data_IF_540978837471
#
_entry.id   IF_540978837471
#
_cell.length_a   1.000
_cell.length_b   1.000
_cell.length_c   1.000
_cell.angle_alpha   90.00
_cell.angle_beta   90.00
_cell.angle_gamma   90.00
#
_symmetry.space_group_name_H-M   'P 1'
#
loop_
_entity.id
_entity.type
_entity.pdbx_description
1 polymer ?
#
# COMPACT_ATOMS: atom_id res chain seq x y z
N UNK A 1 7.11 0.63 -7.84
CA UNK A 1 6.51 -0.88 -8.05
C UNK A 1 7.25 -1.44 -8.56
N UNK A 2 7.22 -1.30 -9.71
CA UNK A 2 8.37 -2.00 -10.95
C UNK A 2 10.05 -1.19 -10.94
N UNK A 3 10.93 -2.27 -11.00
CA UNK A 3 12.28 -2.34 -11.29
C UNK A 3 12.81 -1.73 -12.58
N UNK A 4 12.94 -1.13 -13.19
CA UNK A 4 13.34 -1.09 -14.40
C UNK A 4 12.17 -1.71 -15.22
N UNK A 5 11.91 -1.66 -16.79
CA UNK A 5 10.81 -1.86 -17.59
C UNK A 5 10.57 -3.05 -18.61
N UNK A 6 12.01 -3.68 -18.30
CA UNK A 6 12.78 -4.82 -19.17
C UNK A 6 11.63 -6.46 -18.66
N UNK A 7 11.47 -6.79 -17.47
CA UNK A 7 10.80 -8.26 -16.79
C UNK A 7 9.11 -7.62 -16.05
N UNK A 8 9.22 -6.93 -16.29
CA UNK A 8 7.86 -6.03 -14.83
C UNK A 8 6.65 -5.15 -15.67
N UNK A 9 5.83 -5.01 -15.58
CA UNK A 9 4.88 -4.21 -15.96
C UNK A 9 3.71 -3.77 -14.93
N UNK A 10 3.08 -2.55 -15.22
CA UNK A 10 1.91 -2.32 -14.42
C UNK A 10 1.43 -3.43 -14.06
N UNK A 11 0.62 -4.16 -15.39
CA UNK A 11 -0.34 -4.95 -15.21
C UNK A 11 0.09 -6.52 -14.57
N UNK A 12 1.34 -6.52 -14.80
CA UNK A 12 1.89 -7.61 -13.61
C UNK A 12 1.50 -7.24 -11.80
N UNK A 13 2.08 -6.29 -11.74
CA UNK A 13 1.73 -5.39 -10.33
C UNK A 13 0.18 -5.67 -10.27
N UNK A 14 -1.07 -5.32 -11.08
CA UNK A 14 -2.05 -5.36 -10.75
C UNK A 14 -2.57 -7.00 -10.47
N UNK A 15 -2.35 -7.89 -11.49
CA UNK A 15 -2.11 -9.66 -11.40
C UNK A 15 -1.57 -10.02 -9.83
N UNK A 16 -0.63 -9.67 -9.63
CA UNK A 16 0.04 -9.88 -8.55
C UNK A 16 -0.20 -10.02 -7.30
N UNK A 17 -0.59 -8.64 -6.96
CA UNK A 17 -2.05 -7.71 -5.46
C UNK A 17 -3.50 -8.59 -5.68
N UNK A 18 -3.81 -9.16 -6.49
CA UNK A 18 -5.11 -9.50 -6.77
C UNK A 18 -5.01 -10.95 -6.35
N UNK A 19 -4.35 -11.74 -7.05
CA UNK A 19 -4.22 -13.32 -6.90
C UNK A 19 -3.57 -13.64 -5.18
N UNK A 20 -2.51 -12.37 -5.22
CA UNK A 20 -2.25 -12.16 -3.61
C UNK A 20 -3.33 -11.84 -2.70
N UNK A 21 -4.22 -11.21 -2.97
CA UNK A 21 -5.65 -11.22 -1.55
C UNK A 21 -5.64 -12.70 -1.94
N UNK A 22 -6.14 -13.51 -3.18
CA UNK A 22 -7.15 -14.96 -3.23
C UNK A 22 -6.21 -15.63 -2.42
N UNK A 23 -4.98 -15.64 -2.26
CA UNK A 23 -4.16 -16.96 -1.72
C UNK A 23 -4.52 -16.23 0.36
N UNK A 24 -4.47 -15.10 0.37
CA UNK A 24 -4.50 -14.29 1.79
C UNK A 24 -6.27 -14.49 2.30
N UNK A 25 -6.88 -14.85 1.17
CA UNK A 25 -8.44 -15.31 1.60
C UNK A 25 -8.41 -16.62 1.85
N UNK A 26 -8.09 -17.43 1.19
CA UNK A 26 -7.73 -18.82 1.43
C UNK A 26 -7.31 -19.47 2.47
N UNK A 27 -6.00 -18.51 2.81
CA UNK A 27 -5.22 -18.80 3.91
C UNK A 27 -6.47 -18.19 5.69
N UNK A 28 -7.20 -17.57 5.48
CA UNK A 28 -7.54 -16.69 6.73
C UNK A 28 -9.43 -16.84 6.47
N UNK A 29 -9.88 -17.08 5.72
CA UNK A 29 -11.15 -16.69 5.48
C UNK A 29 -12.03 -17.60 6.50
N UNK A 30 -11.50 -18.96 6.80
CA UNK A 30 -12.19 -19.81 7.52
C UNK A 30 -12.34 -19.75 8.99
N UNK A 31 -11.52 -18.68 9.85
CA UNK A 31 -10.44 -18.39 10.31
C UNK A 31 -11.04 -16.97 11.23
N UNK A 32 -10.84 -16.31 10.18
CA UNK A 32 -11.49 -14.03 10.35
C UNK A 32 -11.86 -13.34 9.41
N UNK A 33 -12.31 -14.24 8.81
CA UNK A 33 -12.98 -13.60 7.62
C UNK A 33 -12.40 -13.15 6.26
N UNK A 34 -10.81 -13.43 6.83
CA UNK A 34 -9.31 -12.67 5.50
C UNK A 34 -9.62 -11.42 5.73
N UNK A 35 -9.98 -10.50 6.38
CA UNK A 35 -10.34 -8.91 6.22
C UNK A 35 -8.98 -9.02 5.70
N UNK A 36 -7.38 -9.21 6.27
CA UNK A 36 -6.19 -8.15 6.28
C UNK A 36 -6.20 -7.04 5.34
N UNK A 37 -7.40 -5.88 5.91
CA UNK A 37 -7.33 -4.92 5.86
C UNK A 37 -8.19 -4.29 6.88
N UNK A 38 -7.56 -2.99 7.32
CA UNK A 38 -7.74 -2.35 8.90
C UNK A 38 -9.34 -1.38 8.28
N UNK A 39 -9.44 -1.22 6.87
CA UNK A 39 -10.39 -0.34 6.54
C UNK A 39 -11.73 -1.50 6.52
N UNK A 40 -11.77 -2.86 6.07
CA UNK A 40 -12.66 -3.15 6.23
C UNK A 40 -13.07 -4.04 7.29
N UNK A 41 -12.08 -4.00 8.18
CA UNK A 41 -12.02 -4.68 9.56
C UNK A 41 -12.84 -3.41 10.34
N UNK A 42 -12.29 -2.09 9.89
CA UNK A 42 -13.10 -0.98 10.32
C UNK A 42 -14.97 -1.08 10.08
N UNK A 43 -14.93 -0.63 8.52
CA UNK A 43 -15.87 -1.21 8.47
C UNK A 43 -17.50 -1.88 9.04
N UNK A 44 -16.67 -3.38 9.04
CA UNK A 44 -17.42 -4.39 9.52
C UNK A 44 -17.52 -4.27 11.19
N UNK A 45 -17.22 -3.56 11.73
CA UNK A 45 -17.04 -2.98 13.30
C UNK A 45 -18.64 -2.18 13.49
N UNK A 46 -17.98 -1.28 12.54
CA UNK A 46 -19.36 0.27 12.53
C UNK A 46 -20.76 -0.12 12.04
N UNK A 47 -20.63 -1.32 11.24
CA UNK A 47 -22.15 -1.79 10.67
C UNK A 47 -22.31 -2.99 11.31
N UNK A 48 -21.55 -3.43 12.51
CA UNK A 48 -22.24 -4.35 13.49
C UNK A 48 -21.94 -5.78 12.83
N UNK A 49 -21.30 -6.08 11.91
CA UNK A 49 -20.79 -7.36 11.73
C UNK A 49 -20.08 -8.31 12.35
N UNK A 50 -18.89 -7.40 13.08
CA UNK A 50 -17.78 -7.68 13.94
C UNK A 50 -17.71 -7.00 15.31
N UNK A 51 -18.05 -7.70 16.59
CA UNK A 51 -17.63 -6.91 17.82
C UNK A 51 -15.99 -5.70 17.61
N UNK A 52 -16.60 -4.69 18.28
CA UNK A 52 -15.13 -4.09 18.46
C UNK A 52 -14.11 -4.21 19.37
N UNK A 53 -14.14 -5.71 20.30
CA UNK A 53 -13.04 -6.03 20.63
C UNK A 53 -12.03 -6.47 20.08
N UNK A 54 -12.41 -7.13 19.26
CA UNK A 54 -11.79 -7.95 18.17
C UNK A 54 -11.04 -6.74 17.22
N UNK A 55 -11.12 -5.51 16.46
CA UNK A 55 -10.73 -4.28 15.81
C UNK A 55 -9.07 -4.37 16.29
N UNK A 56 -8.95 -4.09 17.82
CA UNK A 56 -7.48 -3.80 17.73
C UNK A 56 -6.64 -5.02 17.58
N UNK A 57 -7.02 -6.04 17.70
CA UNK A 57 -5.84 -7.39 17.51
C UNK A 57 -6.08 -7.75 16.31
N UNK A 58 -7.28 -7.60 15.29
CA UNK A 58 -7.15 -7.50 13.87
C UNK A 58 -6.23 -6.54 13.22
N UNK A 59 -6.48 -5.50 13.45
CA UNK A 59 -5.24 -4.70 13.45
C UNK A 59 -4.24 -4.73 13.38
N UNK A 60 -3.45 -5.01 14.76
CA UNK A 60 -2.58 -5.30 14.98
C UNK A 60 -1.61 -6.89 14.57
N UNK A 61 -2.53 -7.70 14.05
CA UNK A 61 -1.79 -8.69 13.25
C UNK A 61 -1.72 -8.13 11.87
N UNK A 62 -2.54 -7.43 11.45
CA UNK A 62 -2.34 -7.18 9.84
C UNK A 62 -0.92 -6.16 9.92
N UNK A 63 -1.03 -5.13 10.71
CA UNK A 63 0.27 -4.24 10.64
C UNK A 63 1.67 -5.15 11.02
N UNK A 64 1.66 -5.91 11.93
CA UNK A 64 2.57 -6.42 12.59
C UNK A 64 3.00 -7.74 10.62
N UNK A 65 1.82 -8.26 10.32
CA UNK A 65 2.27 -9.28 9.13
C UNK A 65 2.65 -8.53 7.80
N UNK A 66 2.41 -6.95 7.36
CA UNK A 66 2.33 -6.45 6.32
C UNK A 66 4.01 -5.59 7.20
N UNK A 67 4.39 -5.31 7.67
CA UNK A 67 5.72 -4.65 8.23
C UNK A 67 6.41 -6.11 8.14
N UNK A 68 6.21 -7.26 8.35
CA UNK A 68 7.35 -8.76 8.00
C UNK A 68 7.22 -8.90 6.87
N UNK A 69 6.12 -8.78 6.23
CA UNK A 69 6.67 -8.37 4.59
C UNK A 69 7.41 -8.11 4.19
N UNK A 70 7.19 -6.54 4.44
CA UNK A 70 8.13 -5.75 3.63
C UNK A 70 9.47 -5.90 4.15
N UNK A 71 10.07 -6.36 5.07
CA UNK A 71 11.53 -6.58 5.41
C UNK A 71 11.92 -7.74 5.01
N UNK A 72 10.88 -9.01 4.67
CA UNK A 72 11.04 -10.38 3.19
C UNK A 72 11.31 -9.92 1.94
N UNK A 73 10.41 -9.19 2.00
CA UNK A 73 10.69 -8.13 0.62
C UNK A 73 11.88 -7.76 0.07
N UNK A 74 11.93 -6.72 1.45
CA UNK A 74 14.00 -6.23 1.07
C UNK A 74 15.13 -7.24 1.16
N UNK A 75 14.85 -8.00 1.73
CA UNK A 75 15.83 -8.97 2.03
C UNK A 75 15.70 -9.91 0.79
N UNK A 76 14.68 -10.47 0.10
CA UNK A 76 14.91 -11.22 -0.89
C UNK A 76 15.32 -10.39 -2.12
N UNK A 77 15.09 -9.06 -2.14
CA UNK A 77 15.71 -7.93 -3.33
C UNK A 77 16.70 -7.38 -3.13
N UNK A 78 17.01 -7.41 -1.84
CA UNK A 78 18.29 -6.58 -1.40
C UNK A 78 19.02 -6.41 -2.37
N UNK A 79 19.76 -7.23 -3.45
CA UNK A 79 20.74 -7.01 -4.44
C UNK A 79 20.40 -5.74 -5.28
N UNK A 80 18.90 -6.85 -5.54
CA UNK A 80 18.85 -5.79 -7.00
C UNK A 80 18.00 -4.68 -6.85
N UNK A 81 17.58 -4.25 -5.14
CA UNK A 81 17.32 -2.59 -4.95
C UNK A 81 18.72 -1.73 -4.83
N UNK A 82 19.65 -2.30 -4.60
CA UNK A 82 20.88 -1.79 -4.53
C UNK A 82 22.17 -1.16 -5.80
N UNK A 83 21.52 -2.49 -6.75
CA UNK A 83 22.01 -2.55 -8.14
C UNK A 83 21.48 -1.37 -8.49
N UNK A 84 19.73 -1.28 -8.44
CA UNK A 84 19.26 -0.33 -9.65
C UNK A 84 19.59 1.12 -9.24
N UNK A 85 19.23 1.15 -7.69
CA UNK A 85 19.63 2.34 -7.07
C UNK A 85 21.04 2.87 -6.77
N UNK A 86 22.01 2.39 -7.43
CA UNK A 86 22.99 2.72 -6.95
C UNK A 86 23.67 2.93 -5.41
N UNK A 87 22.87 1.74 -4.68
CA UNK A 87 23.06 2.03 -3.28
C UNK A 87 22.65 2.94 -2.89
N UNK A 88 21.63 4.24 -3.54
CA UNK A 88 21.23 5.04 -2.43
C UNK A 88 19.35 5.26 -2.97
N UNK A 89 19.00 4.85 -1.15
CA UNK A 89 17.60 4.43 -1.05
C UNK A 89 16.10 6.20 -1.32
N UNK A 90 15.99 6.12 -2.12
CA UNK A 90 15.22 7.18 -2.31
C UNK A 90 13.25 6.90 -2.60
N UNK A 91 13.47 8.18 -2.07
CA UNK A 91 11.73 8.36 -2.01
C UNK A 91 11.30 8.91 -3.25
N UNK A 92 11.64 9.60 -4.29
CA UNK A 92 11.56 10.16 -5.37
C UNK A 92 12.57 10.32 -6.29
N UNK A 93 12.01 10.96 -7.25
CA UNK A 93 13.07 10.99 -8.37
C UNK A 93 13.18 9.40 -9.31
N UNK A 94 14.18 9.39 -10.46
CA UNK A 94 14.29 8.37 -11.52
C UNK A 94 14.61 6.98 -11.21
N UNK A 95 15.71 6.99 -9.90
CA UNK A 95 16.06 6.06 -8.88
C UNK A 95 15.11 5.40 -7.75
N UNK A 96 13.95 6.21 -7.50
CA UNK A 96 13.41 5.95 -6.10
C UNK A 96 12.33 4.01 -6.33
N UNK A 97 13.04 4.30 -5.30
CA UNK A 97 12.44 2.37 -4.75
C UNK A 97 11.67 2.87 -3.42
N UNK A 98 11.38 3.76 -2.63
CA UNK A 98 10.55 3.26 -1.87
C UNK A 98 8.91 3.08 -1.90
N UNK A 99 8.80 3.56 -3.41
CA UNK A 99 7.65 2.66 -3.71
C UNK A 99 7.32 1.86 -4.19
N UNK A 100 8.19 0.87 -3.78
CA UNK A 100 7.66 -0.89 -4.06
C UNK A 100 7.31 -1.38 -2.83
N UNK A 101 7.54 -0.74 -1.70
CA UNK A 101 6.59 -0.63 -0.15
C UNK A 101 5.67 0.01 0.12
N UNK A 102 5.39 1.31 -0.49
CA UNK A 102 4.15 2.30 0.00
C UNK A 102 3.71 3.15 -0.82
N UNK A 103 2.59 3.64 -1.32
CA UNK A 103 2.03 4.42 -2.39
C UNK A 103 2.61 5.52 -1.72
N UNK A 104 2.52 6.64 -2.76
CA UNK A 104 3.22 7.64 -2.93
C UNK A 104 2.60 8.26 -4.48
N UNK A 105 1.74 9.56 -4.21
CA UNK A 105 0.85 10.52 -4.96
C UNK A 105 2.25 10.83 -6.38
N UNK A 106 1.73 10.64 -7.73
CA UNK A 106 2.10 11.68 -8.75
C UNK A 106 2.00 12.72 -8.47
N UNK A 107 3.01 13.31 -9.28
CA UNK A 107 3.00 15.12 -8.88
C UNK A 107 1.85 15.79 -9.57
N UNK A 108 1.32 15.64 -10.29
CA UNK A 108 0.01 15.79 -10.91
C UNK A 108 -1.36 15.72 -9.73
N UNK A 109 -1.01 15.36 -8.58
CA UNK A 109 -2.19 14.88 -7.44
C UNK A 109 -1.94 15.55 -6.76
N UNK A 110 -3.09 16.42 -6.32
CA UNK A 110 -3.22 17.10 -4.81
C UNK A 110 -3.00 16.08 -3.75
N UNK A 111 -3.14 16.11 -2.38
CA UNK A 111 -3.60 15.80 -1.14
C UNK A 111 -5.24 15.20 -1.11
N UNK A 112 -6.11 16.42 -1.15
CA UNK A 112 -7.36 16.40 -1.63
C UNK A 112 -7.93 15.74 -2.38
N UNK A 113 -7.37 15.57 -3.48
CA UNK A 113 -7.60 14.72 -4.88
C UNK A 113 -7.51 13.27 -3.94
N UNK A 114 -6.37 12.93 -3.81
CA UNK A 114 -5.79 11.65 -3.65
C UNK A 114 -7.08 11.20 -2.18
N UNK A 115 -6.72 11.74 -1.35
CA UNK A 115 -7.78 11.71 -0.08
C UNK A 115 -9.15 11.09 -0.73
N UNK A 116 -9.52 11.91 -1.82
CA UNK A 116 -11.16 11.85 -2.32
C UNK A 116 -11.14 10.18 -3.50
N UNK A 117 -9.49 10.15 -3.69
CA UNK A 117 -9.64 9.21 -4.98
C UNK A 117 -9.50 7.85 -3.53
N UNK A 118 -8.64 7.84 -2.34
CA UNK A 118 -8.27 6.44 -1.78
C UNK A 118 -10.39 6.16 -0.84
N UNK A 119 -10.89 7.22 -0.51
CA UNK A 119 -12.06 7.39 -0.28
C UNK A 119 -13.48 6.94 -1.13
N UNK A 120 -13.23 7.19 -1.98
CA UNK A 120 -14.28 6.58 -3.47
C UNK A 120 -13.79 4.99 -3.37
N UNK A 121 -12.71 4.93 -3.89
CA UNK A 121 -11.48 3.51 -4.25
C UNK A 121 -11.99 2.51 -2.99
N UNK A 122 -11.67 2.90 -1.87
CA UNK A 122 -12.37 2.32 -0.66
C UNK A 122 -13.78 1.67 -0.68
N UNK A 123 -14.28 2.56 -0.91
CA UNK A 123 -15.71 2.70 -0.61
C UNK A 123 -16.23 1.15 -1.85
N UNK A 124 -15.74 1.79 -3.18
CA UNK A 124 -15.97 0.96 -4.37
C UNK A 124 -15.63 -0.63 -3.53
N UNK A 125 -14.54 -0.84 -3.18
CA UNK A 125 -14.09 -2.20 -2.80
C UNK A 125 -14.82 -2.64 -1.83
N UNK A 126 -15.02 -2.21 -0.90
CA UNK A 126 -16.11 -2.61 0.60
C UNK A 126 -17.60 -2.66 -0.29
N UNK A 127 -18.28 -2.22 -1.00
CA UNK A 127 -19.75 -2.13 -1.80
C UNK A 127 -19.37 -3.71 -2.59
N UNK A 128 -18.02 -3.58 -3.57
CA UNK A 128 -18.43 -5.32 -3.67
C UNK A 128 -18.16 -6.12 -2.91
N UNK A 129 -17.38 -6.04 -1.98
CA UNK A 129 -16.84 -7.00 -1.08
C UNK A 129 -18.22 -7.45 -0.61
N UNK A 130 -19.14 -7.05 0.00
CA UNK A 130 -20.26 -7.15 0.26
C UNK A 130 -21.31 -7.76 -0.46
N UNK A 131 -21.29 -7.52 -1.99
CA UNK A 131 -22.10 -7.93 -2.80
C UNK A 131 -21.52 -9.46 -3.25
N UNK A 132 -20.16 -9.46 -3.19
CA UNK A 132 -20.01 -10.87 -4.03
C UNK A 132 -19.64 -11.80 -2.37
N UNK A 133 -20.17 -11.33 -1.02
CA UNK A 133 -20.63 -12.40 0.02
C UNK A 133 -21.87 -12.55 0.58
N UNK A 134 -22.77 -11.60 0.15
CA UNK A 134 -24.25 -11.43 0.66
C UNK A 134 -25.09 -12.62 0.11
N UNK A 135 -25.76 -13.34 1.18
CA UNK A 135 -26.22 -14.44 0.83
C UNK A 135 -27.58 -13.91 0.15
N UNK A 136 -27.96 -12.88 0.79
CA UNK A 136 -29.41 -12.48 0.36
C UNK A 136 -29.26 -11.50 -0.88
N UNK A 137 -28.17 -11.65 -1.97
CA UNK A 137 -27.80 -11.10 -3.22
C UNK A 137 -27.32 -11.88 -3.97
N UNK A 138 -26.77 -11.51 -5.31
CA UNK A 138 -26.06 -12.37 -5.91
C UNK A 138 -24.94 -13.10 -5.40
N UNK A 139 -24.34 -13.76 -4.56
CA UNK A 139 -22.84 -13.61 -4.21
C UNK A 139 -22.29 -14.71 -5.05
N UNK A 140 -21.19 -14.64 -4.99
CA UNK A 140 -20.11 -15.95 -5.57
C UNK A 140 -20.48 -17.16 -5.34
N UNK A 141 -20.06 -17.92 -6.37
CA UNK A 141 -20.50 -19.70 -6.44
C UNK A 141 -19.85 -20.05 -4.65
N UNK A 142 -20.39 -20.91 -4.29
CA UNK A 142 -19.46 -20.94 -3.21
C UNK A 142 -17.92 -22.05 -3.17
N UNK A 143 -17.14 -21.63 -3.13
CA UNK A 143 -15.75 -21.71 -2.98
C UNK A 143 -15.29 -21.13 -3.88
N UNK A 144 -15.67 -20.43 -4.76
CA UNK A 144 -15.17 -19.47 -5.52
C UNK A 144 -14.90 -17.79 -4.80
N UNK A 145 -15.63 -17.25 -4.02
CA UNK A 145 -15.38 -16.32 -3.35
C UNK A 145 -14.01 -15.44 -3.48
N UNK A 146 -12.61 -16.70 -3.12
CA UNK A 146 -11.59 -15.82 -3.15
C UNK A 146 -11.18 -15.36 -4.41
N UNK A 147 -11.51 -15.84 -5.43
CA UNK A 147 -11.11 -15.85 -6.55
C UNK A 147 -11.72 -14.62 -7.42
N UNK A 148 -12.82 -14.30 -6.42
CA UNK A 148 -13.77 -12.92 -7.46
C UNK A 148 -13.06 -11.98 -6.30
N UNK A 149 -13.30 -11.95 -5.26
CA UNK A 149 -12.42 -11.04 -4.44
C UNK A 149 -11.14 -10.38 -5.68
N UNK A 150 -10.44 -11.75 -5.26
CA UNK A 150 -9.12 -11.23 -6.26
C UNK A 150 -9.23 -10.49 -7.31
N UNK A 151 -9.81 -10.87 -8.29
CA UNK A 151 -10.55 -10.07 -9.70
C UNK A 151 -10.58 -8.65 -9.68
N UNK A 152 -11.50 -8.99 -8.45
CA UNK A 152 -12.21 -7.36 -7.80
C UNK A 152 -10.62 -5.99 -8.13
N UNK A 153 -10.28 -6.69 -6.94
CA UNK A 153 -8.47 -6.29 -6.71
C UNK A 153 -7.92 -5.70 -8.10
N UNK A 154 -7.82 -6.69 -8.72
CA UNK A 154 -6.97 -6.89 -10.21
C UNK A 154 -7.73 -5.41 -10.90
N UNK A 155 -8.87 -5.55 -11.12
CA UNK A 155 -9.88 -4.94 -11.80
C UNK A 155 -9.99 -2.91 -11.18
N UNK A 156 -9.81 -3.14 -9.75
CA UNK A 156 -9.35 -1.63 -8.94
C UNK A 156 -8.02 -1.17 -9.57
N UNK A 157 -7.01 -1.72 -9.74
CA UNK A 157 -5.79 -1.64 -10.08
C UNK A 157 -5.39 -0.92 -11.31
N UNK A 158 -6.21 -1.50 -12.27
CA UNK A 158 -6.24 -1.46 -13.15
C UNK A 158 -6.93 0.01 -14.04
N UNK A 159 -8.39 0.24 -13.51
CA UNK A 159 -8.87 0.63 -13.68
C UNK A 159 -8.79 2.07 -12.76
N UNK A 160 -8.62 2.01 -11.78
CA UNK A 160 -8.66 3.31 -10.90
C UNK A 160 -6.95 3.37 -9.74
N UNK A 161 -6.10 2.57 -10.34
CA UNK A 161 -4.81 2.48 -9.53
C UNK A 161 -4.20 3.50 -9.75
N UNK A 162 -4.04 4.48 -10.62
CA UNK A 162 -3.26 5.46 -11.46
C UNK A 162 -2.78 6.59 -10.06
N UNK A 163 -4.02 7.23 -9.96
CA UNK A 163 -3.98 8.35 -9.17
C UNK A 163 -3.02 8.43 -7.51
N UNK A 164 -3.17 7.13 -6.87
CA UNK A 164 -3.07 7.14 -6.06
C UNK A 164 -2.21 5.71 -5.57
N UNK A 165 -2.19 4.89 -6.58
CA UNK A 165 -1.17 3.92 -6.00
C UNK A 165 -2.41 2.51 -5.57
N UNK A 166 -3.74 2.91 -5.30
CA UNK A 166 -4.58 1.94 -5.34
C UNK A 166 -4.35 1.25 -3.64
N UNK A 167 -3.53 2.22 -3.03
CA UNK A 167 -3.61 1.63 -1.39
C UNK A 167 -4.58 0.92 -0.42
N UNK A 168 -6.05 1.43 -0.23
CA UNK A 168 -6.76 1.22 -0.38
C UNK A 168 -7.36 0.30 1.31
N UNK A 169 -6.05 0.24 1.89
CA UNK A 169 -5.48 -0.45 2.92
C UNK A 169 -4.44 -0.20 3.90
N UNK A 170 -5.23 0.90 4.86
CA UNK A 170 -4.21 1.03 5.71
C UNK A 170 -3.00 0.33 6.11
N UNK A 171 -3.52 -0.89 6.34
CA UNK A 171 -2.17 -2.23 6.90
C UNK A 171 -1.32 -2.56 6.05
N UNK A 172 -1.80 -2.12 4.31
CA UNK A 172 -0.91 -2.68 3.23
C UNK A 172 -0.02 -1.40 2.82
N UNK A 173 0.02 -0.59 3.48
CA UNK A 173 0.86 1.16 3.11
C UNK A 173 1.26 1.89 4.54
N UNK A 174 1.09 1.94 5.92
CA UNK A 174 1.04 2.51 6.90
C UNK A 174 2.55 1.62 7.28
N UNK A 175 2.37 0.00 7.59
CA UNK A 175 3.45 -0.55 8.42
C UNK A 175 4.59 -1.09 7.26
N UNK A 176 4.44 -1.20 5.86
CA UNK A 176 5.60 -0.97 4.91
C UNK A 176 6.72 0.34 5.25
N UNK A 177 5.66 1.36 4.86
CA UNK A 177 6.26 2.88 4.97
C UNK A 177 6.81 3.03 6.72
N UNK A 178 6.44 2.52 7.42
CA UNK A 178 7.74 2.64 8.64
C UNK A 178 8.80 1.76 8.41
N UNK A 179 8.80 0.26 7.49
CA UNK A 179 10.04 -0.66 7.67
C UNK A 179 10.75 0.31 6.78
N UNK A 180 10.15 1.31 5.66
CA UNK A 180 11.29 1.81 4.77
C UNK A 180 11.81 3.00 5.43
N UNK A 181 11.24 3.83 6.26
CA UNK A 181 11.89 4.90 7.66
C UNK A 181 12.84 4.08 8.28
N UNK A 182 13.06 3.17 9.07
CA UNK A 182 14.02 2.30 9.58
C UNK A 182 15.22 1.87 8.91
N UNK A 183 14.73 1.07 7.70
CA UNK A 183 15.56 0.53 6.54
C UNK A 183 16.50 1.71 5.87
N UNK A 184 16.27 3.20 6.10
CA UNK A 184 16.82 3.37 5.79
C UNK A 184 16.87 4.76 4.77
N UNK A 185 15.63 4.56 4.31
CA UNK A 185 14.99 6.03 3.33
C UNK A 185 14.70 7.19 3.89
N UNK A 186 14.63 7.12 4.72
CA UNK A 186 14.77 8.89 5.82
C UNK A 186 13.28 8.99 5.78
N UNK A 187 13.21 9.81 6.68
CA UNK A 187 12.00 11.07 7.24
C UNK A 187 11.19 10.80 5.91
N UNK A 188 11.48 11.32 4.88
CA UNK A 188 10.57 11.52 3.59
C UNK A 188 9.82 11.03 3.15
N UNK A 189 9.76 9.33 3.50
CA UNK A 189 8.70 8.71 3.23
C UNK A 189 7.11 8.81 4.05
N UNK A 190 7.57 9.87 4.89
CA UNK A 190 6.18 10.26 5.26
C UNK A 190 6.08 12.09 4.89
N UNK A 191 7.04 12.57 4.34
CA UNK A 191 6.47 13.76 3.62
C UNK A 191 5.63 13.68 2.29
N UNK A 192 4.77 14.63 2.44
CA UNK A 192 4.11 15.22 0.86
C UNK A 192 4.99 15.80 -0.05
N UNK A 193 5.71 15.57 -0.98
CA UNK A 193 6.43 16.32 -1.93
C UNK A 193 5.98 17.26 -2.83
N UNK A 194 5.29 18.33 -2.72
CA UNK A 194 4.70 19.76 -3.13
C UNK A 194 4.05 20.39 -2.48
N UNK A 195 4.94 20.83 -1.25
CA UNK A 195 4.71 22.41 -0.99
C UNK A 195 5.61 23.45 -1.46
N UNK A 196 4.73 23.67 -3.22
CA UNK A 196 5.63 24.60 -4.46
C UNK A 196 5.65 25.98 -3.07
N UNK A 197 6.29 26.55 -2.52
CA UNK A 197 5.43 27.81 -2.16
C UNK A 197 6.39 28.27 -0.72
N UNK A 198 6.86 27.39 -0.04
CA UNK A 198 7.54 27.30 1.65
C UNK A 198 8.76 27.13 1.39
N UNK A 199 9.39 27.40 0.64
CA UNK A 199 10.82 26.67 1.01
C UNK A 199 11.46 27.43 1.96
N UNK A 200 10.69 28.20 2.82
CA UNK A 200 11.66 28.86 3.75
C UNK A 200 11.60 28.13 5.50
N UNK A 201 10.26 27.42 5.22
CA UNK A 201 10.13 26.29 6.35
C UNK A 201 10.69 24.98 6.29
N UNK A 202 11.57 24.97 5.30
CA UNK A 202 12.18 23.88 4.57
C UNK A 202 14.01 23.85 5.75
N UNK A 203 14.35 25.50 5.90
CA UNK A 203 15.66 25.83 6.47
C UNK A 203 15.13 26.22 8.16
N UNK A 204 14.54 24.95 8.09
CA UNK A 204 14.82 24.82 9.97
C UNK A 204 16.25 24.25 10.57
N UNK A 205 16.72 25.41 10.78
CA UNK A 205 18.03 25.76 11.85
C UNK A 205 19.76 25.39 10.61
N UNK A 206 20.35 26.22 10.91
CA UNK A 206 21.55 26.08 9.92
C UNK A 206 22.56 25.25 10.86
N UNK A 207 22.37 23.70 10.69
CA UNK A 207 23.20 23.02 10.95
C UNK A 207 23.74 22.51 9.91
N UNK A 208 24.74 22.07 9.67
CA UNK A 208 25.61 21.46 8.38
C UNK A 208 25.17 20.12 8.32
N UNK A 209 24.45 19.43 7.21
CA UNK A 209 24.45 18.55 6.58
C UNK A 209 25.83 17.79 6.39
N UNK A 210 25.81 16.76 7.52
CA UNK A 210 26.51 15.84 7.87
C UNK A 210 26.95 14.59 6.30
N UNK A 211 27.17 15.28 5.37
CA UNK A 211 27.37 14.23 4.37
C UNK A 211 27.91 14.95 2.84
N UNK A 212 27.76 16.49 2.44
CA UNK A 212 28.00 17.13 1.14
C UNK A 212 29.85 17.26 1.32
N UNK A 213 30.66 16.33 0.04
CA UNK A 213 31.83 16.71 -0.23
C UNK A 213 31.99 18.15 -0.35
N UNK A 214 32.53 18.87 0.38
CA UNK A 214 33.28 20.32 -0.01
C UNK A 214 33.42 20.29 -1.59
N UNK A 215 33.27 20.48 -2.70
CA UNK A 215 34.10 20.87 -3.91
C UNK A 215 33.82 22.10 -4.27
N UNK A 216 35.36 22.99 -4.02
CA UNK A 216 35.65 24.13 -4.90
C UNK A 216 35.11 24.90 -6.34
#
# INVERSE_FOLDING_TARGET
MVLGEKLGSYLGVNLGFGFGVTMGVHVAGKVSGAHMNAAVTFASCALGRMAWKKFPVYVLGQFIGSFLAAATIYCLFYSAIIDYSGGHLTVTGPIATANIFATYLPDYMTLWGGFLDEVVVTGMLQLCLFAITDNGNNPALQGTEALVIGILIVVIGISLGMNSGYAINPSRDLPPRFFTFLAGWGTQVFRWHHLLGLDWLQRSTGAPDIGEPHGE
#
